data_IF_738010243773
#
_entry.id   IF_738010243773
#
_cell.length_a   1.000
_cell.length_b   1.000
_cell.length_c   1.000
_cell.angle_alpha   90.00
_cell.angle_beta   90.00
_cell.angle_gamma   90.00
#
_symmetry.space_group_name_H-M   'P 1'
#
loop_
_entity.id
_entity.type
_entity.pdbx_description
1 polymer ?
#
# COMPACT_ATOMS: atom_id res chain seq x y z
N UNK A 1 5.84 -4.70 -1.89
CA UNK A 1 4.96 -4.14 -1.04
C UNK A 1 4.63 -4.92 0.20
N UNK A 2 5.52 -4.42 1.21
CA UNK A 2 5.40 -4.50 2.77
C UNK A 2 4.33 -4.78 3.39
N UNK A 3 3.23 -5.98 3.59
CA UNK A 3 2.12 -5.90 4.83
C UNK A 3 2.11 -5.68 6.09
N UNK A 4 1.75 -5.01 6.13
CA UNK A 4 1.88 -4.37 7.57
C UNK A 4 0.99 -4.51 8.49
N UNK A 5 0.74 -5.27 9.80
CA UNK A 5 -0.80 -5.34 10.82
C UNK A 5 -0.15 -4.18 11.66
N UNK A 6 0.96 -3.56 11.71
CA UNK A 6 1.15 -2.66 13.26
C UNK A 6 1.06 -1.71 12.17
N UNK A 7 0.94 -1.07 11.30
CA UNK A 7 0.83 0.47 10.27
C UNK A 7 -0.69 1.10 10.46
N UNK A 8 -1.02 2.11 10.79
CA UNK A 8 -2.41 2.54 10.88
C UNK A 8 -2.47 3.50 9.47
N UNK A 9 -1.40 3.37 8.86
CA UNK A 9 -1.75 4.09 7.01
C UNK A 9 -0.74 3.68 6.44
N UNK A 10 -1.27 3.20 4.90
CA UNK A 10 -0.25 2.81 3.79
C UNK A 10 0.50 3.80 3.52
N UNK A 11 2.21 3.76 3.05
CA UNK A 11 2.92 4.75 3.06
C UNK A 11 4.00 4.21 2.17
N UNK A 12 4.18 5.56 1.42
CA UNK A 12 5.00 4.74 -0.16
C UNK A 12 5.78 5.84 -0.27
N UNK A 13 6.96 5.45 -0.60
CA UNK A 13 8.23 6.06 -1.23
C UNK A 13 8.00 7.22 -2.02
N UNK A 14 8.16 8.24 -1.82
CA UNK A 14 8.00 9.83 -3.21
C UNK A 14 8.74 9.30 -4.65
N UNK A 15 9.88 8.66 -4.51
CA UNK A 15 10.93 8.19 -5.71
C UNK A 15 10.39 6.80 -6.20
N UNK A 16 9.54 6.00 -5.96
CA UNK A 16 9.71 4.89 -6.19
C UNK A 16 8.88 4.45 -7.65
N UNK A 17 8.74 5.61 -8.32
CA UNK A 17 8.39 5.52 -9.99
C UNK A 17 8.33 6.93 -10.41
N UNK A 18 9.17 7.03 -11.41
CA UNK A 18 9.12 8.84 -11.77
C UNK A 18 8.48 8.18 -13.20
N UNK A 19 7.58 8.29 -12.81
CA UNK A 19 6.46 8.71 -14.66
C UNK A 19 5.30 9.89 -14.28
N UNK A 20 5.77 11.11 -14.14
CA UNK A 20 5.01 12.20 -14.15
C UNK A 20 3.50 12.11 -13.44
N UNK A 21 3.35 10.79 -12.44
CA UNK A 21 2.15 10.90 -11.63
C UNK A 21 1.90 11.64 -10.65
N UNK A 22 0.81 12.28 -10.82
CA UNK A 22 0.91 13.85 -9.59
C UNK A 22 0.33 13.20 -8.18
N UNK A 23 1.29 14.20 -6.95
CA UNK A 23 0.42 13.68 -5.67
C UNK A 23 -0.48 14.91 -5.30
N UNK A 24 -1.44 14.19 -5.23
CA UNK A 24 -2.45 15.47 -4.32
C UNK A 24 -2.01 15.42 -3.02
N UNK A 25 -2.54 16.88 -2.77
CA UNK A 25 -2.44 17.25 -1.41
C UNK A 25 -3.26 16.68 -0.72
N UNK A 26 -3.50 16.50 0.94
CA UNK A 26 -4.23 16.26 1.85
C UNK A 26 -4.74 17.30 2.48
N UNK A 27 -5.71 16.91 3.74
CA UNK A 27 -5.56 18.25 4.77
C UNK A 27 -4.54 17.50 5.86
N UNK A 28 -4.01 16.15 5.76
CA UNK A 28 -2.79 16.21 6.81
C UNK A 28 -1.76 16.42 6.03
N UNK A 29 -1.32 16.37 4.49
CA UNK A 29 -0.06 17.14 4.03
C UNK A 29 -0.39 18.84 4.40
N UNK A 30 -1.25 19.01 3.85
CA UNK A 30 -1.08 20.80 4.02
C UNK A 30 -0.83 21.11 5.91
N UNK A 31 -1.41 20.54 6.86
CA UNK A 31 -1.29 20.78 8.01
C UNK A 31 -0.01 20.52 8.60
N UNK A 32 1.18 20.02 7.85
CA UNK A 32 2.46 19.04 8.23
C UNK A 32 2.62 18.24 9.02
N UNK A 33 1.34 17.41 9.08
CA UNK A 33 1.49 15.69 9.54
C UNK A 33 2.57 14.91 8.87
N UNK A 34 3.28 14.44 10.19
CA UNK A 34 4.37 13.53 10.06
C UNK A 34 3.75 11.88 10.64
N UNK A 35 4.89 10.86 10.22
CA UNK A 35 4.93 9.51 10.82
C UNK A 35 5.83 9.17 11.13
N UNK A 36 6.06 8.16 12.27
CA UNK A 36 7.09 8.40 13.79
C UNK A 36 7.27 6.96 13.12
N UNK A 37 8.27 6.40 12.46
CA UNK A 37 8.76 5.22 12.00
C UNK A 37 9.10 4.31 13.56
N UNK A 38 8.44 3.06 13.37
CA UNK A 38 8.97 2.23 14.48
C UNK A 38 10.57 1.98 14.60
N UNK A 39 10.86 2.45 16.30
CA UNK A 39 11.98 2.23 16.88
C UNK A 39 12.74 3.63 16.34
N UNK A 40 12.26 4.56 15.72
CA UNK A 40 12.87 6.36 15.75
C UNK A 40 12.63 6.80 17.04
N UNK A 41 13.86 7.40 17.10
CA UNK A 41 13.53 8.82 18.21
C UNK A 41 13.78 9.90 17.54
N UNK A 42 13.97 9.77 16.16
CA UNK A 42 14.45 10.98 15.39
C UNK A 42 12.50 11.64 14.96
N UNK A 43 13.45 12.71 14.29
CA UNK A 43 11.89 13.48 13.73
C UNK A 43 11.26 13.03 12.91
N UNK A 44 9.62 13.36 13.07
CA UNK A 44 8.93 13.01 12.33
C UNK A 44 8.77 12.78 10.92
N UNK A 45 8.39 11.72 9.70
CA UNK A 45 8.56 12.03 8.29
C UNK A 45 7.00 12.46 7.91
N UNK A 46 7.36 13.59 7.11
CA UNK A 46 6.54 14.56 6.87
C UNK A 46 5.27 13.87 5.92
N UNK A 47 3.85 14.15 5.76
CA UNK A 47 3.03 13.21 4.55
C UNK A 47 3.37 14.20 3.73
N UNK A 48 3.51 13.97 2.10
CA UNK A 48 3.88 14.58 1.19
C UNK A 48 2.02 14.50 0.32
N UNK A 49 1.29 13.99 0.70
CA UNK A 49 -0.75 13.15 0.22
C UNK A 49 -0.42 12.27 -0.42
N UNK A 50 -1.40 12.14 -1.31
CA UNK A 50 -1.70 10.56 -1.50
C UNK A 50 -1.23 10.41 -3.03
N UNK A 51 -1.02 9.53 -3.48
CA UNK A 51 -0.94 9.15 -4.78
C UNK A 51 -1.65 7.72 -5.03
N UNK A 52 -1.77 8.03 -6.57
CA UNK A 52 -2.59 6.71 -6.94
C UNK A 52 -1.73 5.69 -7.88
N UNK A 53 -1.64 4.27 -7.76
CA UNK A 53 -1.22 3.37 -7.99
C UNK A 53 -2.06 2.31 -8.64
N UNK A 54 -2.08 2.06 -10.13
CA UNK A 54 -3.17 0.37 -10.27
C UNK A 54 -1.94 -0.44 -10.34
N UNK A 55 -2.03 -1.60 -9.89
CA UNK A 55 -1.31 -3.03 -9.79
C UNK A 55 -2.10 -3.97 -10.19
N UNK A 56 -0.96 -4.74 -11.34
CA UNK A 56 -0.97 -6.50 -11.62
C UNK A 56 -0.31 -7.48 -10.83
N UNK A 57 -0.76 -8.24 -9.98
CA UNK A 57 -0.02 -9.24 -9.35
C UNK A 57 0.38 -10.25 -10.51
N UNK A 58 1.15 -11.65 -9.69
CA UNK A 58 1.39 -12.29 -10.73
C UNK A 58 0.52 -12.82 -11.27
N UNK A 59 -0.68 -12.95 -10.95
CA UNK A 59 -2.05 -14.14 -11.39
C UNK A 59 -2.86 -12.85 -11.98
N UNK A 60 -2.49 -11.80 -12.54
CA UNK A 60 -3.14 -10.82 -13.17
C UNK A 60 -4.28 -10.46 -12.25
N UNK A 61 -4.58 -10.67 -11.37
CA UNK A 61 -5.40 -10.16 -10.20
C UNK A 61 -5.22 -8.43 -10.39
N UNK A 62 -6.03 -7.47 -10.52
CA UNK A 62 -5.80 -5.89 -11.08
C UNK A 62 -6.22 -5.12 -9.53
N UNK A 63 -5.55 -4.45 -9.07
CA UNK A 63 -6.02 -3.88 -7.67
C UNK A 63 -5.66 -2.23 -8.39
N UNK A 64 -6.24 -1.54 -6.74
CA UNK A 64 -5.76 -0.03 -7.05
C UNK A 64 -5.31 -0.11 -5.56
N UNK A 65 -4.49 1.36 -5.25
CA UNK A 65 -4.16 1.60 -4.03
C UNK A 65 -3.67 3.02 -4.39
N UNK A 66 -4.21 4.02 -3.24
CA UNK A 66 -4.25 5.11 -3.29
C UNK A 66 -3.36 5.57 -1.57
N UNK A 67 -1.98 4.98 -1.47
CA UNK A 67 -1.11 5.46 0.07
C UNK A 67 -0.70 6.73 0.02
N UNK A 68 -0.54 7.24 1.23
CA UNK A 68 0.27 8.38 1.45
C UNK A 68 1.83 8.57 0.92
N UNK A 69 2.10 9.51 0.42
CA UNK A 69 3.37 9.89 -0.13
C UNK A 69 4.38 10.81 1.20
N UNK A 70 5.49 9.60 1.19
CA UNK A 70 6.42 10.28 2.21
C UNK A 70 7.84 9.68 2.04
N UNK A 71 9.05 10.34 2.48
CA UNK A 71 10.11 9.85 2.58
C UNK A 71 10.56 8.46 3.46
N UNK A 72 9.62 7.81 3.32
CA UNK A 72 10.12 6.42 3.47
C UNK A 72 10.81 5.89 2.56
N UNK A 73 11.43 4.41 2.99
CA UNK A 73 12.60 3.53 2.17
C UNK A 73 11.44 2.51 0.95
N UNK A 74 10.37 2.38 1.97
CA UNK A 74 10.19 1.19 1.16
C UNK A 74 8.25 1.13 1.23
N UNK A 75 7.79 0.57 0.07
CA UNK A 75 6.21 0.96 -0.19
C UNK A 75 5.57 0.19 1.01
N UNK A 76 4.77 0.33 1.93
CA UNK A 76 3.89 -0.27 2.90
C UNK A 76 2.53 -0.26 2.86
N UNK A 77 1.85 -1.04 3.17
CA UNK A 77 0.63 -1.71 3.33
C UNK A 77 -0.38 -1.96 4.33
N UNK A 78 -0.96 -1.10 4.77
CA UNK A 78 -1.81 -1.13 6.32
C UNK A 78 -2.79 -1.94 6.27
N UNK A 79 -2.66 -2.77 7.05
CA UNK A 79 -4.12 -4.34 6.86
C UNK A 79 -4.95 -3.32 7.45
N UNK A 80 -4.82 -2.50 7.86
CA UNK A 80 -5.98 -1.49 8.54
C UNK A 80 -6.75 -0.53 7.58
N UNK A 81 -5.83 -0.16 6.19
CA UNK A 81 -6.31 -0.02 5.20
C UNK A 81 -6.98 -1.04 4.01
N UNK A 82 -6.97 -2.13 4.28
CA UNK A 82 -7.01 -3.61 3.38
C UNK A 82 -8.68 -3.40 4.10
N UNK A 83 -8.43 -4.11 5.46
CA UNK A 83 -9.72 -3.91 6.20
C UNK A 83 -10.90 -2.74 5.73
N UNK A 84 -10.43 -1.68 6.09
CA UNK A 84 -11.28 -0.27 5.37
C UNK A 84 -12.11 -0.72 4.15
N UNK A 85 -11.52 -1.33 3.23
CA UNK A 85 -11.88 -1.31 1.87
C UNK A 85 -12.39 -2.44 1.38
N UNK A 86 -12.40 -3.39 2.54
CA UNK A 86 -13.25 -4.58 2.38
C UNK A 86 -12.58 -5.82 2.48
N UNK A 87 -11.53 -5.80 2.71
CA UNK A 87 -10.73 -6.78 2.68
C UNK A 87 -11.06 -7.55 4.15
N UNK A 88 -10.81 -9.09 4.44
CA UNK A 88 -10.12 -10.08 5.38
C UNK A 88 -9.35 -9.99 5.68
N UNK A 89 -7.60 -10.00 6.31
CA UNK A 89 -6.34 -10.58 5.87
C UNK A 89 -6.23 -11.47 7.45
N UNK A 90 -5.66 -12.34 6.42
CA UNK A 90 -5.90 -13.57 6.82
C UNK A 90 -3.95 -14.58 7.39
N UNK A 91 -3.39 -14.46 8.02
CA UNK A 91 -1.86 -14.88 8.46
C UNK A 91 -2.13 -16.30 8.45
N UNK A 92 -1.93 -17.35 8.01
CA UNK A 92 -2.35 -18.79 8.40
C UNK A 92 -1.30 -19.18 9.26
N UNK A 93 -1.14 -20.20 9.99
CA UNK A 93 -0.05 -20.90 10.99
C UNK A 93 0.91 -21.21 9.57
N UNK A 94 2.64 -21.42 9.75
CA UNK A 94 3.08 -21.68 8.49
C UNK A 94 3.15 -23.34 8.96
N UNK A 95 2.90 -23.91 9.68
CA UNK A 95 2.24 -25.49 9.59
C UNK A 95 1.18 -26.37 8.30
N UNK A 96 0.27 -24.99 8.23
CA UNK A 96 -0.22 -25.27 7.44
C UNK A 96 -0.10 -24.99 5.71
N UNK A 97 1.05 -24.13 5.80
CA UNK A 97 1.43 -24.28 4.10
C UNK A 97 0.81 -23.70 3.63
N UNK A 98 -0.34 -22.97 3.69
CA UNK A 98 -1.10 -22.19 2.91
C UNK A 98 -0.14 -20.65 3.08
N UNK A 99 -0.28 -19.87 1.99
CA UNK A 99 0.33 -18.70 1.50
C UNK A 99 -0.93 -17.97 2.73
N UNK A 100 -0.39 -16.44 3.14
CA UNK A 100 -1.18 -15.42 3.52
C UNK A 100 -1.98 -14.64 2.53
N UNK A 101 -3.40 -14.14 2.86
CA UNK A 101 -3.86 -13.62 2.01
C UNK A 101 -4.88 -12.44 2.08
N UNK A 102 -5.13 -11.60 1.59
CA UNK A 102 -6.62 -10.97 1.64
C UNK A 102 -7.31 -11.03 1.00
N UNK A 103 -8.49 -11.49 1.25
CA UNK A 103 -10.34 -11.65 0.71
C UNK A 103 -11.21 -10.95 0.72
N UNK A 104 -11.94 -10.19 -0.33
CA UNK A 104 -12.74 -9.11 -0.29
C UNK A 104 -14.36 -9.77 0.10
N UNK A 105 -14.91 -9.28 0.87
CA UNK A 105 -16.01 -9.90 2.00
C UNK A 105 -17.57 -9.48 0.55
N UNK A 106 -17.04 -9.12 -0.18
CA UNK A 106 -18.10 -8.48 -1.45
C UNK A 106 -18.42 -9.80 -2.70
N UNK A 107 -16.94 -9.98 -3.08
CA UNK A 107 -16.74 -10.19 -4.30
C UNK A 107 -15.88 -11.43 -4.44
N UNK A 108 -15.03 -11.93 -3.15
CA UNK A 108 -14.29 -13.04 -2.98
C UNK A 108 -13.22 -12.85 -3.79
N UNK A 109 -12.60 -11.81 -4.38
CA UNK A 109 -11.60 -11.24 -4.62
C UNK A 109 -9.95 -11.63 -3.69
N UNK A 110 -9.49 -12.13 -4.10
CA UNK A 110 -8.12 -13.00 -2.76
C UNK A 110 -6.62 -12.46 -3.91
N UNK A 111 -6.09 -11.38 -2.95
CA UNK A 111 -5.19 -11.16 -3.16
C UNK A 111 -3.91 -11.80 -2.01
N UNK A 112 -2.97 -12.60 -2.77
CA UNK A 112 -1.76 -13.58 -2.50
C UNK A 112 -0.97 -12.89 -1.81
N UNK A 113 -0.31 -13.14 -0.52
CA UNK A 113 0.95 -12.61 0.04
C UNK A 113 2.24 -13.97 -0.19
N UNK A 114 2.80 -13.58 -0.32
CA UNK A 114 4.11 -14.22 -0.26
C UNK A 114 4.90 -13.84 1.25
N UNK A 115 5.76 -14.46 1.82
CA UNK A 115 6.31 -14.70 3.17
C UNK A 115 8.33 -15.00 2.88
N UNK A 116 9.14 -13.57 3.40
CA UNK A 116 10.31 -13.70 2.65
C UNK A 116 11.03 -13.19 3.62
N UNK A 117 11.89 -13.81 4.40
CA UNK A 117 12.52 -13.38 5.68
C UNK A 117 11.78 -12.87 7.20
N UNK A 118 10.40 -13.54 7.33
CA UNK A 118 9.69 -13.47 8.16
C UNK A 118 8.25 -12.71 7.75
N UNK A 119 8.79 -11.62 6.72
CA UNK A 119 7.84 -10.64 6.44
C UNK A 119 6.66 -10.79 5.00
N UNK A 120 5.32 -10.67 5.35
CA UNK A 120 4.61 -10.71 4.51
C UNK A 120 4.63 -9.73 3.45
N UNK A 121 4.21 -10.27 1.95
CA UNK A 121 4.62 -8.76 0.71
C UNK A 121 3.57 -9.12 -0.17
N UNK A 122 3.52 -8.48 -0.67
CA UNK A 122 2.24 -8.17 -2.28
C UNK A 122 3.33 -7.90 -3.63
N UNK A 123 3.47 -9.02 -3.91
CA UNK A 123 4.17 -8.95 -4.92
C UNK A 123 3.32 -8.04 -6.68
N UNK A 124 3.60 -7.40 -6.81
CA UNK A 124 2.66 -6.68 -7.93
C UNK A 124 3.93 -5.78 -8.95
N UNK A 125 3.17 -5.52 -9.83
CA UNK A 125 3.77 -4.90 -11.23
C UNK A 125 3.19 -2.97 -11.10
N UNK A 126 3.42 -2.43 -10.83
CA UNK A 126 2.83 -1.29 -11.05
C UNK A 126 2.80 -0.67 -12.07
N UNK A 127 1.33 -0.22 -12.68
CA UNK A 127 1.28 -0.18 -14.21
C UNK A 127 1.60 1.36 -14.70
N UNK A 128 2.00 1.72 -15.63
CA UNK A 128 2.49 2.70 -16.29
C UNK A 128 1.72 4.01 -15.76
N UNK A 129 1.94 5.18 -15.31
CA UNK A 129 0.76 6.35 -15.77
C UNK A 129 1.05 6.93 -16.97
N UNK A 130 -0.22 6.90 -17.25
CA UNK A 130 -0.69 7.44 -18.74
C UNK A 130 -1.25 8.69 -19.26
N UNK A 131 -1.55 9.26 -18.07
CA UNK A 131 -2.48 11.12 -17.94
C UNK A 131 -3.41 10.60 -18.33
N UNK A 132 -4.22 9.42 -18.44
CA UNK A 132 -5.66 9.06 -18.58
C UNK A 132 -5.68 8.99 -17.05
N UNK A 133 -5.65 8.51 -16.47
CA UNK A 133 -6.04 8.33 -14.91
C UNK A 133 -6.51 9.56 -14.10
N UNK A 134 -6.12 11.15 -14.61
CA UNK A 134 -6.52 11.66 -14.14
C UNK A 134 -8.14 12.24 -15.09
N UNK A 135 -8.68 11.74 -15.76
CA UNK A 135 -9.86 12.24 -16.07
C UNK A 135 -10.92 10.73 -16.21
N UNK A 136 -10.28 9.97 -15.50
CA UNK A 136 -11.01 8.99 -14.52
C UNK A 136 -12.00 9.29 -13.43
N UNK A 137 -12.32 10.53 -13.34
CA UNK A 137 -13.07 11.30 -12.35
C UNK A 137 -13.78 10.11 -11.39
N UNK A 138 -13.79 10.10 -9.91
CA UNK A 138 -14.82 9.63 -8.91
C UNK A 138 -15.90 9.70 -9.16
#
# INVERSE_FOLDING_TARGET
MTIDSGAGISVWPRDLINDGRPTESTAESLLGIGYAPAGAQSALIKDEGKRKYHLVDRFGQQTSINPRIAGVRKPLVAVADLNDRGFDVIFPATLRRTPAYAKHTADNTTLTFDRRNQVYEYVVNVQPFTGNDRQVAP
#
